data_IF_376802911681
#
_entry.id   IF_376802911681
#
_cell.length_a   1.000
_cell.length_b   1.000
_cell.length_c   1.000
_cell.angle_alpha   90.00
_cell.angle_beta   90.00
_cell.angle_gamma   90.00
#
_symmetry.space_group_name_H-M   'P 1'
#
loop_
_entity.id
_entity.type
_entity.pdbx_description
1 polymer ?
#
# COMPACT_ATOMS: atom_id res chain seq x y z
N UNK A 1 35.77 -41.15 20.94
CA UNK A 1 34.27 -41.98 20.40
C UNK A 1 33.00 -42.07 21.63
N UNK A 2 31.99 -41.29 21.60
CA UNK A 2 31.15 -41.75 22.28
C UNK A 2 30.16 -42.73 21.34
N UNK A 3 29.92 -43.45 22.95
CA UNK A 3 28.55 -44.88 22.23
C UNK A 3 27.84 -44.37 22.14
N UNK A 4 27.19 -44.19 21.08
CA UNK A 4 25.89 -44.32 20.30
C UNK A 4 25.00 -45.27 20.36
N UNK A 5 24.35 -45.34 21.57
CA UNK A 5 23.02 -46.24 21.65
C UNK A 5 22.74 -46.27 20.36
N UNK A 6 22.27 -47.72 19.80
CA UNK A 6 21.26 -47.88 18.50
C UNK A 6 19.82 -47.83 18.47
N UNK A 7 19.46 -46.52 18.33
CA UNK A 7 18.24 -45.96 18.43
C UNK A 7 18.03 -44.90 18.73
N UNK A 8 19.62 -43.85 18.92
CA UNK A 8 19.59 -42.66 19.54
C UNK A 8 18.91 -41.44 18.33
N UNK A 9 19.61 -41.68 17.00
CA UNK A 9 19.41 -41.28 15.80
C UNK A 9 18.06 -41.10 15.21
N UNK A 10 17.30 -42.32 15.46
CA UNK A 10 15.92 -42.76 14.75
C UNK A 10 14.59 -41.76 16.08
N UNK A 11 15.09 -41.99 17.03
CA UNK A 11 14.37 -41.11 18.23
C UNK A 11 14.58 -39.90 17.92
N UNK A 12 15.58 -38.87 17.68
CA UNK A 12 15.91 -37.63 17.56
C UNK A 12 15.27 -37.04 16.05
N UNK A 13 15.33 -37.83 15.32
CA UNK A 13 14.37 -37.89 13.96
C UNK A 13 13.24 -37.78 13.72
N UNK A 14 12.20 -38.52 14.82
CA UNK A 14 10.99 -38.42 14.93
C UNK A 14 10.94 -37.85 15.90
N UNK A 15 11.78 -36.68 16.78
CA UNK A 15 11.41 -35.07 17.42
C UNK A 15 11.62 -34.32 16.47
N UNK A 16 12.62 -34.14 15.84
CA UNK A 16 12.56 -33.42 14.96
C UNK A 16 11.46 -33.39 14.01
N UNK A 17 11.18 -34.27 13.28
CA UNK A 17 9.43 -34.75 12.33
C UNK A 17 8.35 -33.94 13.06
N UNK A 18 8.20 -34.66 14.45
CA UNK A 18 7.29 -33.74 15.30
C UNK A 18 6.98 -32.31 15.68
N UNK A 19 7.97 -31.86 15.95
CA UNK A 19 8.28 -30.77 16.10
C UNK A 19 8.04 -29.64 14.97
N UNK A 20 8.42 -30.24 13.46
CA UNK A 20 8.10 -29.43 11.72
C UNK A 20 6.79 -29.66 12.57
N UNK A 21 6.13 -30.41 12.53
CA UNK A 21 4.46 -30.55 12.25
C UNK A 21 3.63 -30.22 13.59
N UNK A 22 4.40 -29.92 14.66
CA UNK A 22 3.61 -28.54 15.86
C UNK A 22 4.31 -27.63 15.16
N UNK A 23 5.06 -27.33 14.55
CA UNK A 23 5.39 -25.83 14.02
C UNK A 23 4.52 -25.15 12.89
N UNK A 24 4.19 -26.44 11.74
CA UNK A 24 3.16 -26.50 10.78
C UNK A 24 1.78 -25.92 11.31
N UNK A 25 1.50 -26.97 12.39
CA UNK A 25 0.24 -26.71 13.02
C UNK A 25 0.11 -25.51 13.41
N UNK A 26 0.92 -25.00 14.59
CA UNK A 26 0.65 -23.08 15.03
C UNK A 26 0.91 -22.09 14.30
N UNK A 27 1.92 -22.14 13.30
CA UNK A 27 1.65 -21.32 12.32
C UNK A 27 1.45 -21.86 10.98
N UNK A 28 1.03 -22.96 10.57
CA UNK A 28 0.29 -23.38 9.27
C UNK A 28 -0.84 -22.04 8.79
N UNK A 29 -1.70 -21.74 9.99
CA UNK A 29 -2.72 -20.67 10.13
C UNK A 29 -2.34 -19.40 9.61
N UNK A 30 -1.27 -19.24 10.23
CA UNK A 30 -0.72 -17.59 9.99
C UNK A 30 0.75 -17.55 8.52
N UNK A 31 1.27 -18.98 8.35
CA UNK A 31 1.98 -18.92 7.06
C UNK A 31 1.17 -18.60 5.91
N UNK A 32 -0.48 -19.46 6.23
CA UNK A 32 -1.31 -19.88 4.84
C UNK A 32 -2.12 -18.14 5.02
N UNK A 33 -2.17 -17.57 5.69
CA UNK A 33 -2.94 -15.75 6.09
C UNK A 33 -1.80 -15.58 5.27
N UNK A 34 -0.56 -15.28 5.29
CA UNK A 34 0.56 -14.84 4.71
C UNK A 34 0.44 -15.38 3.08
N UNK A 35 0.24 -16.59 2.59
CA UNK A 35 0.42 -17.10 1.37
C UNK A 35 -0.75 -16.90 0.62
N UNK A 36 -2.10 -17.29 1.07
CA UNK A 36 -3.22 -16.76 0.83
C UNK A 36 -3.98 -15.68 0.59
N UNK A 37 -2.68 -14.50 0.18
CA UNK A 37 -3.41 -13.51 -0.62
C UNK A 37 -3.38 -13.85 -2.31
N UNK A 38 -3.93 -15.22 -2.27
CA UNK A 38 -4.54 -15.46 -3.66
C UNK A 38 -5.39 -14.40 -4.20
N UNK A 39 -5.17 -13.67 -4.63
CA UNK A 39 -6.42 -12.29 -5.31
C UNK A 39 -5.97 -11.00 -4.52
N UNK A 40 -4.45 -10.94 -4.15
CA UNK A 40 -3.85 -9.66 -3.51
C UNK A 40 -3.92 -8.26 -5.00
N UNK A 41 -5.10 -7.45 -4.42
CA UNK A 41 -5.06 -6.25 -5.46
C UNK A 41 -3.89 -5.83 -4.90
N UNK A 42 -2.63 -5.42 -6.16
CA UNK A 42 -2.00 -4.78 -6.26
C UNK A 42 -1.86 -3.68 -5.23
N UNK A 43 -2.74 -3.06 -4.96
CA UNK A 43 -2.94 -1.79 -4.17
C UNK A 43 -3.92 -1.92 -3.02
N UNK A 44 -3.51 -1.43 -1.83
CA UNK A 44 -4.09 -1.93 -0.61
C UNK A 44 -4.72 -0.96 -0.21
N UNK A 45 -6.55 -0.39 0.17
CA UNK A 45 -6.91 1.01 0.18
C UNK A 45 -7.16 0.13 1.69
N UNK A 46 -6.93 1.23 2.62
CA UNK A 46 -8.03 1.57 3.74
C UNK A 46 -8.24 2.42 3.78
N UNK A 47 -9.64 2.94 4.67
CA UNK A 47 -10.46 3.62 5.05
C UNK A 47 -10.07 3.89 6.57
N UNK A 48 -9.71 5.22 7.06
CA UNK A 48 -9.32 5.45 8.53
C UNK A 48 -10.24 6.18 9.03
N UNK A 49 -10.39 6.57 10.26
CA UNK A 49 -11.42 7.66 11.14
C UNK A 49 -10.10 8.99 11.06
N UNK A 50 -11.12 10.11 10.18
CA UNK A 50 -10.67 11.37 10.06
C UNK A 50 -10.77 12.01 11.36
N UNK A 51 -9.95 13.10 12.01
CA UNK A 51 -10.09 13.75 13.12
C UNK A 51 -10.96 15.18 12.72
N UNK A 52 -10.79 15.16 11.45
CA UNK A 52 -11.75 16.24 11.27
C UNK A 52 -13.53 15.70 11.12
N UNK A 53 -14.48 16.57 11.35
CA UNK A 53 -16.04 16.11 11.38
C UNK A 53 -16.33 16.29 10.13
N UNK A 54 -17.20 14.97 9.15
CA UNK A 54 -17.79 14.81 8.00
C UNK A 54 -16.31 14.39 6.82
N UNK A 55 -15.18 14.64 7.31
CA UNK A 55 -14.33 13.78 6.62
C UNK A 55 -13.95 12.11 6.53
N UNK A 56 -13.69 11.56 5.54
CA UNK A 56 -12.84 10.40 5.07
C UNK A 56 -11.79 10.54 4.59
N UNK A 57 -10.82 9.49 5.35
CA UNK A 57 -9.55 9.46 5.00
C UNK A 57 -8.95 8.13 4.76
N UNK A 58 -8.12 7.93 3.46
CA UNK A 58 -7.97 7.13 2.65
C UNK A 58 -6.08 6.88 3.24
N UNK A 59 -5.64 5.92 2.69
CA UNK A 59 -4.02 5.39 2.89
C UNK A 59 -4.01 4.07 1.39
N UNK A 60 -3.84 4.54 0.71
CA UNK A 60 -3.37 3.52 -0.27
C UNK A 60 -2.09 3.34 -0.47
N UNK A 61 -1.83 1.94 -0.35
CA UNK A 61 -0.76 1.18 -0.16
C UNK A 61 -0.24 0.48 -1.54
N UNK A 62 0.98 0.45 -1.86
CA UNK A 62 1.43 -0.68 -3.10
C UNK A 62 2.21 -1.47 -2.40
N UNK A 63 1.74 -3.01 -2.44
CA UNK A 63 2.59 -3.84 -1.23
C UNK A 63 3.73 -4.34 -2.80
N UNK A 64 3.85 -4.34 -4.11
CA UNK A 64 5.08 -4.59 -4.69
C UNK A 64 5.95 -3.32 -4.74
N UNK A 65 5.98 -2.21 -4.54
CA UNK A 65 6.87 -1.36 -4.50
C UNK A 65 7.34 -0.58 -2.94
N UNK A 66 6.14 -1.05 -2.32
CA UNK A 66 6.45 -0.37 -0.75
C UNK A 66 6.03 1.14 -0.78
N UNK A 67 5.48 1.68 -2.00
CA UNK A 67 5.13 3.17 -1.53
C UNK A 67 3.40 3.37 -1.20
N UNK A 68 3.28 4.68 -0.34
CA UNK A 68 2.03 4.95 0.16
C UNK A 68 1.60 6.48 -0.33
N UNK A 69 0.29 6.44 -0.41
CA UNK A 69 -0.18 7.94 -0.88
C UNK A 69 -1.39 7.65 0.37
N UNK A 70 -1.62 9.18 0.86
CA UNK A 70 -2.72 9.13 1.91
C UNK A 70 -3.38 10.46 1.43
N UNK A 71 -4.97 10.24 1.51
CA UNK A 71 -6.33 11.11 1.23
C UNK A 71 -6.65 11.55 2.12
N UNK A 72 -7.42 12.72 2.09
CA UNK A 72 -8.62 13.49 2.65
C UNK A 72 -9.30 13.49 1.44
N UNK A 73 -11.04 13.32 2.09
CA UNK A 73 -12.19 14.18 1.50
C UNK A 73 -12.58 14.93 2.73
N UNK A 74 -12.71 15.96 1.84
CA UNK A 74 -13.55 16.96 3.05
C UNK A 74 -14.43 17.76 1.93
N UNK A 75 -15.59 17.85 2.44
CA UNK A 75 -16.89 18.51 1.85
C UNK A 75 -17.12 18.11 0.31
N UNK A 76 -16.44 16.89 -0.66
CA UNK A 76 -16.76 16.89 -1.69
C UNK A 76 -15.23 16.67 -2.57
N UNK A 77 -14.34 17.41 -1.70
CA UNK A 77 -12.96 17.97 -2.21
C UNK A 77 -11.66 16.60 -1.63
N UNK A 78 -10.82 16.12 -2.63
CA UNK A 78 -10.09 15.27 -2.29
C UNK A 78 -8.53 16.27 -2.23
N UNK A 79 -7.94 15.86 -0.95
CA UNK A 79 -6.76 16.67 -0.37
C UNK A 79 -5.22 15.84 -0.57
N UNK A 80 -4.98 15.26 -1.34
CA UNK A 80 -3.16 14.57 -1.02
C UNK A 80 -2.94 15.04 0.24
N UNK A 81 -2.06 14.51 1.26
CA UNK A 81 -1.15 14.78 2.60
C UNK A 81 -0.15 14.29 2.40
N UNK A 82 -0.05 13.08 1.86
CA UNK A 82 1.16 12.43 1.62
C UNK A 82 1.39 11.34 0.37
N UNK A 83 2.64 11.64 0.14
CA UNK A 83 2.83 10.74 -1.32
C UNK A 83 4.34 10.23 -0.78
N UNK A 84 4.57 9.05 -0.37
CA UNK A 84 5.62 8.01 -0.01
C UNK A 84 6.40 7.02 -1.42
N UNK A 85 7.18 7.06 -2.20
CA UNK A 85 7.50 6.48 -3.03
C UNK A 85 8.90 6.45 -2.41
N UNK A 86 9.52 4.99 -2.23
CA UNK A 86 10.92 4.86 -2.14
C UNK A 86 12.13 5.06 -3.21
N UNK A 87 12.82 5.89 -3.49
CA UNK A 87 14.29 5.98 -4.19
C UNK A 87 14.66 5.80 -5.57
N UNK A 88 14.25 4.40 -5.38
CA UNK A 88 14.23 3.24 -6.64
C UNK A 88 13.62 3.41 -7.40
N UNK A 89 11.82 3.86 -7.14
CA UNK A 89 11.07 4.03 -7.38
C UNK A 89 10.47 5.29 -8.00
N UNK A 90 11.23 6.19 -7.84
CA UNK A 90 10.96 7.34 -8.20
C UNK A 90 10.92 7.27 -8.98
N UNK A 91 9.73 8.70 -10.40
CA UNK A 91 9.81 8.90 -11.37
C UNK A 91 9.78 7.73 -12.22
N UNK A 92 8.98 6.67 -11.90
CA UNK A 92 8.34 5.63 -12.74
C UNK A 92 7.06 5.45 -13.10
N UNK A 93 6.56 6.61 -12.75
CA UNK A 93 4.92 6.74 -12.52
C UNK A 93 3.88 5.95 -11.57
N UNK A 94 5.05 5.60 -10.51
CA UNK A 94 3.82 5.16 -9.16
C UNK A 94 3.73 5.89 -8.46
N UNK A 95 3.43 7.20 -8.50
CA UNK A 95 2.65 8.29 -7.95
C UNK A 95 1.62 7.99 -8.67
N UNK A 96 1.41 8.64 -9.71
CA UNK A 96 0.28 8.15 -10.83
C UNK A 96 -0.85 6.86 -10.56
N UNK A 97 -0.11 5.83 -10.65
CA UNK A 97 -1.07 4.40 -10.20
C UNK A 97 -1.22 4.46 -8.82
N UNK A 98 -0.72 4.87 -7.86
CA UNK A 98 -1.28 5.27 -6.21
C UNK A 98 -2.39 5.78 -6.62
N UNK A 99 -2.20 7.00 -7.03
CA UNK A 99 -3.36 7.77 -7.23
C UNK A 99 -4.45 7.07 -7.72
N UNK A 100 -4.11 6.75 -9.12
CA UNK A 100 -5.73 6.18 -10.12
C UNK A 100 -6.18 4.57 -8.89
N UNK A 101 -5.61 4.34 -8.58
CA UNK A 101 -6.47 3.48 -7.55
C UNK A 101 -6.80 4.02 -6.42
N UNK A 102 -5.95 5.03 -5.55
CA UNK A 102 -7.37 5.62 -4.73
C UNK A 102 -8.31 6.36 -4.95
N UNK A 103 -8.40 7.08 -6.17
CA UNK A 103 -9.37 7.62 -7.01
C UNK A 103 -10.70 6.39 -7.13
N UNK A 104 -10.00 5.34 -7.58
CA UNK A 104 -11.05 4.22 -7.76
C UNK A 104 -11.94 4.11 -6.28
N UNK A 105 -11.37 4.34 -5.06
CA UNK A 105 -12.14 3.87 -3.94
C UNK A 105 -13.45 5.36 -4.35
N UNK A 106 -12.85 6.18 -4.44
CA UNK A 106 -13.57 7.70 -4.87
C UNK A 106 -14.15 8.37 -5.90
N UNK A 107 -14.67 7.55 -6.42
CA UNK A 107 -15.15 7.83 -8.29
C UNK A 107 -16.15 9.54 -7.97
N UNK A 108 -16.63 9.40 -6.96
CA UNK A 108 -17.29 10.49 -7.17
C UNK A 108 -16.47 12.20 -6.76
N UNK A 109 -15.11 11.90 -6.43
CA UNK A 109 -14.43 12.95 -6.41
C UNK A 109 -13.74 13.70 -7.62
N UNK A 110 -14.35 14.99 -8.14
CA UNK A 110 -13.89 15.95 -9.10
C UNK A 110 -12.93 16.20 -8.77
N UNK A 111 -12.48 17.30 -7.96
CA UNK A 111 -11.86 18.75 -7.55
C UNK A 111 -10.51 17.55 -6.41
N UNK A 112 -9.38 17.66 -6.26
CA UNK A 112 -8.61 17.42 -5.98
C UNK A 112 -7.29 18.40 -5.44
N UNK A 113 -6.46 19.06 -4.74
CA UNK A 113 -5.67 19.67 -4.31
C UNK A 113 -4.64 18.62 -3.80
N UNK A 114 -3.37 18.88 -4.48
CA UNK A 114 -2.00 18.41 -3.97
C UNK A 114 -1.20 19.47 -3.32
N UNK A 115 -0.64 18.99 -2.08
CA UNK A 115 0.73 19.13 -1.45
C UNK A 115 1.47 20.28 -2.04
N UNK A 116 2.76 20.90 -1.58
CA UNK A 116 3.84 21.10 -2.36
C UNK A 116 4.76 20.07 -2.60
N UNK A 117 4.81 19.65 -3.99
CA UNK A 117 5.60 18.91 -3.71
C UNK A 117 6.69 19.02 -4.40
N UNK A 118 7.22 17.52 -4.34
CA UNK A 118 8.95 17.78 -4.73
C UNK A 118 8.68 17.46 -6.62
N UNK A 119 9.90 17.88 -7.70
CA UNK A 119 10.08 17.73 -8.70
C UNK A 119 9.68 16.88 -9.40
N UNK A 120 9.52 15.61 -8.89
CA UNK A 120 9.30 14.35 -9.13
C UNK A 120 7.48 14.51 -8.97
N UNK A 121 6.85 14.54 -7.84
CA UNK A 121 5.55 15.01 -7.62
C UNK A 121 4.85 15.81 -8.75
N UNK A 122 5.80 17.00 -8.82
CA UNK A 122 5.10 17.98 -9.71
C UNK A 122 4.96 17.36 -11.21
N UNK A 123 5.92 16.60 -11.53
CA UNK A 123 5.80 15.93 -13.25
C UNK A 123 4.75 14.98 -13.04
N UNK A 124 4.16 14.26 -11.74
CA UNK A 124 3.50 13.23 -11.91
C UNK A 124 1.86 13.67 -11.61
N UNK A 125 1.65 15.03 -11.55
CA UNK A 125 0.37 15.56 -11.17
C UNK A 125 -0.07 16.03 -12.56
N UNK A 126 1.94 16.85 -13.75
CA UNK A 126 1.10 16.92 -14.67
C UNK A 126 0.79 15.54 -16.14
N UNK A 127 1.16 14.96 -15.61
CA UNK A 127 0.89 13.64 -16.40
C UNK A 127 -0.77 13.45 -15.94
N UNK A 128 -0.97 13.30 -14.48
CA UNK A 128 -2.27 12.44 -13.88
C UNK A 128 -2.95 14.00 -14.37
N UNK A 129 -2.95 15.27 -14.53
CA UNK A 129 -3.97 16.16 -15.23
C UNK A 129 -4.37 16.15 -16.86
N UNK A 130 -3.27 16.07 -17.88
CA UNK A 130 -3.32 15.30 -18.43
C UNK A 130 -4.27 13.98 -19.21
N UNK A 131 -3.71 13.23 -18.68
CA UNK A 131 -4.36 11.26 -18.57
C UNK A 131 -5.85 11.45 -18.20
N UNK A 132 -6.86 12.44 -17.05
CA UNK A 132 -7.60 12.40 -16.15
C UNK A 132 -8.68 13.83 -16.56
N UNK A 133 -8.75 14.74 -17.68
CA UNK A 133 -9.19 15.57 -17.89
C UNK A 133 -10.35 16.16 -17.89
N UNK A 134 -10.56 15.38 -16.81
CA UNK A 134 -12.15 15.32 -16.29
C UNK A 134 -12.05 15.73 -14.77
N UNK A 135 -10.88 15.66 -14.06
CA UNK A 135 -10.54 15.98 -12.85
C UNK A 135 -9.30 17.14 -12.66
N UNK A 136 -10.18 18.11 -11.63
CA UNK A 136 -9.59 19.59 -11.35
C UNK A 136 -8.52 19.38 -10.15
N UNK A 137 -7.35 19.84 -11.16
CA UNK A 137 -6.01 19.79 -9.81
C UNK A 137 -5.59 21.27 -9.67
N UNK A 138 -5.46 21.05 -8.37
CA UNK A 138 -5.35 22.69 -7.54
C UNK A 138 -3.82 21.98 -6.74
N UNK A 139 -2.80 23.18 -6.90
CA UNK A 139 -1.35 23.14 -6.44
C UNK A 139 -1.55 23.46 -4.94
N UNK A 140 -0.51 23.79 -4.08
CA UNK A 140 -0.63 24.03 -2.70
C UNK A 140 -0.65 25.67 -2.87
N UNK A 141 -0.79 26.10 -3.86
CA UNK A 141 -0.34 27.79 -4.20
C UNK A 141 -1.98 28.28 -4.06
N UNK A 142 -2.87 27.26 -4.63
CA UNK A 142 -4.19 27.60 -5.66
C UNK A 142 -4.43 28.17 -6.22
N UNK A 143 -3.09 27.65 -7.32
CA UNK A 143 -3.56 27.16 -9.20
C UNK A 143 -3.66 26.44 -9.16
N UNK A 144 -4.45 26.09 -10.42
CA UNK A 144 -5.20 25.61 -11.08
C UNK A 144 -4.34 24.54 -11.88
N UNK A 145 -4.07 23.29 -12.35
CA UNK A 145 -3.18 22.75 -13.16
C UNK A 145 -4.14 22.68 -14.50
N UNK A 146 -3.30 22.89 -15.21
CA UNK A 146 -3.82 23.00 -16.64
C UNK A 146 -2.83 21.60 -17.71
#
# INVERSE_FOLDING_TARGET
MSDLLPGGQTVWFLFIALMLVILVALFGRSLWRSFSKDGSARFDITEIPADLPGSREYIVRDDQTGSLLQFLIIQGHGRIVSVEVPGRHRGSGVETELFEAGLSAVPEIAWWTWPPTTPEGSVALVQLAHRRPELTFWDASGARIV
#
